data_IF_146913940827
#
_entry.id   IF_146913940827
#
_cell.length_a   1.000
_cell.length_b   1.000
_cell.length_c   1.000
_cell.angle_alpha   90.00
_cell.angle_beta   90.00
_cell.angle_gamma   90.00
#
_symmetry.space_group_name_H-M   'P 1'
#
loop_
_entity.id
_entity.type
_entity.pdbx_description
1 polymer ?
#
# COMPACT_ATOMS: atom_id res chain seq x y z
N UNK A 1 6.25 -22.70 10.84
CA UNK A 1 6.82 -21.46 9.29
C UNK A 1 5.95 -21.67 8.63
N UNK A 2 5.51 -20.12 8.75
CA UNK A 2 4.19 -20.26 7.77
C UNK A 2 5.13 -20.32 5.86
N UNK A 3 4.33 -21.09 4.78
CA UNK A 3 5.28 -20.94 3.47
C UNK A 3 4.66 -19.57 2.66
N UNK A 4 4.89 -18.41 2.42
CA UNK A 4 4.62 -17.83 1.96
C UNK A 4 5.15 -17.68 0.27
N UNK A 5 4.46 -17.42 -1.06
CA UNK A 5 4.69 -17.09 -2.05
C UNK A 5 4.46 -15.74 -2.47
N UNK A 6 5.63 -15.26 -3.43
CA UNK A 6 4.99 -13.99 -4.00
C UNK A 6 4.96 -14.12 -5.35
N UNK A 7 3.86 -14.27 -5.79
CA UNK A 7 3.75 -14.15 -7.35
C UNK A 7 3.84 -12.77 -8.45
N UNK A 8 4.60 -12.49 -8.45
CA UNK A 8 5.06 -11.30 -9.46
C UNK A 8 6.60 -10.40 -8.82
N UNK A 9 7.52 -10.53 -9.18
CA UNK A 9 8.93 -9.59 -8.77
C UNK A 9 8.94 -8.28 -9.51
N UNK A 10 7.80 -7.28 -9.75
CA UNK A 10 7.47 -5.95 -9.85
C UNK A 10 8.26 -4.88 -8.73
N UNK A 11 7.61 -3.75 -8.87
CA UNK A 11 7.60 -3.03 -7.45
C UNK A 11 7.14 -3.55 -5.87
N UNK A 12 6.29 -3.65 -5.77
CA UNK A 12 5.65 -4.42 -4.97
C UNK A 12 6.41 -5.52 -4.74
N UNK A 13 6.40 -6.57 -5.50
CA UNK A 13 7.14 -8.04 -5.19
C UNK A 13 8.15 -7.89 -4.93
N UNK A 14 9.18 -7.12 -5.32
CA UNK A 14 10.32 -6.97 -4.78
C UNK A 14 10.72 -6.30 -3.19
N UNK A 15 9.66 -5.45 -3.20
CA UNK A 15 9.67 -4.45 -1.60
C UNK A 15 9.44 -5.90 -0.58
N UNK A 16 7.96 -6.35 -0.95
CA UNK A 16 7.54 -7.43 0.12
C UNK A 16 8.54 -8.71 0.12
N UNK A 17 9.35 -8.84 -0.91
CA UNK A 17 10.21 -10.37 -0.61
C UNK A 17 11.22 -9.24 0.74
N UNK A 18 11.89 -8.41 0.38
CA UNK A 18 12.89 -7.53 1.05
C UNK A 18 12.85 -7.62 2.41
N UNK A 19 10.84 -7.70 2.95
CA UNK A 19 10.85 -7.21 4.27
C UNK A 19 10.18 -8.32 4.52
N UNK A 20 9.94 -9.68 3.74
CA UNK A 20 9.76 -10.95 4.32
C UNK A 20 10.75 -11.84 5.05
N UNK A 21 11.70 -11.74 4.33
CA UNK A 21 13.09 -12.47 4.83
C UNK A 21 13.27 -11.82 5.98
N UNK A 22 12.52 -10.50 7.22
CA UNK A 22 13.55 -10.16 8.28
C UNK A 22 12.50 -10.85 8.71
N UNK A 23 11.26 -11.91 8.73
CA UNK A 23 10.63 -12.10 9.80
C UNK A 23 10.93 -13.62 9.79
N UNK A 24 11.15 -13.97 10.81
CA UNK A 24 11.55 -15.73 11.15
C UNK A 24 10.58 -16.24 11.17
N UNK A 25 9.29 -15.69 11.51
CA UNK A 25 7.91 -16.53 11.54
C UNK A 25 7.10 -17.31 10.29
N UNK A 26 7.91 -16.89 9.17
CA UNK A 26 7.33 -16.57 7.38
C UNK A 26 8.70 -17.09 6.91
N UNK A 27 8.47 -18.17 6.12
CA UNK A 27 9.61 -18.56 5.19
C UNK A 27 9.04 -18.41 3.67
N UNK A 28 9.53 -17.52 3.20
CA UNK A 28 9.40 -17.06 2.05
C UNK A 28 9.65 -18.06 0.96
N UNK A 29 9.34 -19.21 0.47
CA UNK A 29 9.11 -19.82 -0.62
C UNK A 29 10.02 -19.41 -2.24
N UNK A 30 9.40 -18.54 -2.68
CA UNK A 30 10.23 -17.81 -3.52
C UNK A 30 9.29 -16.71 -4.10
N UNK A 31 9.44 -16.23 -5.64
CA UNK A 31 9.36 -15.01 -6.30
C UNK A 31 8.88 -15.45 -7.94
N UNK A 32 8.03 -15.21 -8.22
CA UNK A 32 7.40 -15.92 -9.43
C UNK A 32 8.03 -14.66 -10.25
N UNK A 33 8.86 -15.12 -11.57
CA UNK A 33 9.26 -14.28 -13.08
C UNK A 33 8.09 -14.82 -13.77
N UNK A 34 7.58 -13.68 -15.03
CA UNK A 34 6.75 -14.48 -16.24
C UNK A 34 8.21 -13.97 -17.30
N UNK A 35 9.00 -13.04 -17.14
CA UNK A 35 9.58 -12.54 -18.17
C UNK A 35 11.29 -12.68 -17.92
N UNK A 36 12.10 -13.14 -18.59
CA UNK A 36 13.45 -13.42 -18.73
C UNK A 36 13.84 -11.75 -19.41
N UNK A 37 14.46 -10.77 -18.11
CA UNK A 37 15.09 -9.39 -17.74
C UNK A 37 15.32 -9.48 -16.50
N UNK A 38 16.67 -7.97 -16.42
CA UNK A 38 17.46 -7.28 -15.56
C UNK A 38 16.58 -8.04 -13.78
N UNK A 39 15.42 -7.78 -13.75
CA UNK A 39 14.88 -8.26 -13.02
C UNK A 39 14.83 -9.41 -12.17
N UNK A 40 14.86 -10.51 -13.12
CA UNK A 40 15.23 -11.79 -12.69
C UNK A 40 16.57 -12.33 -12.61
N UNK A 41 18.20 -11.97 -13.32
CA UNK A 41 18.45 -11.70 -12.27
C UNK A 41 18.86 -11.05 -10.78
N UNK A 42 18.26 -9.61 -10.57
CA UNK A 42 18.73 -9.32 -9.62
C UNK A 42 18.07 -9.94 -8.30
N UNK A 43 16.80 -10.76 -8.51
CA UNK A 43 16.41 -11.46 -8.27
C UNK A 43 17.27 -12.88 -7.56
N UNK A 44 17.91 -13.50 -8.57
CA UNK A 44 18.41 -14.30 -8.69
C UNK A 44 20.11 -14.26 -7.43
N UNK A 45 20.69 -12.71 -8.06
CA UNK A 45 21.56 -11.94 -6.99
C UNK A 45 21.12 -11.89 -5.53
N UNK A 46 20.29 -11.43 -5.34
CA UNK A 46 19.54 -11.42 -3.64
C UNK A 46 19.40 -12.44 -3.43
N UNK A 47 19.47 -13.86 -3.79
CA UNK A 47 19.37 -15.56 -3.51
C UNK A 47 17.57 -15.71 -2.99
N UNK A 48 17.15 -15.38 -3.55
CA UNK A 48 15.70 -15.61 -3.50
C UNK A 48 15.37 -16.96 -4.87
N UNK A 49 15.07 -17.74 -4.28
CA UNK A 49 14.24 -18.68 -5.46
C UNK A 49 13.30 -18.20 -6.24
N UNK A 50 13.58 -18.81 -7.85
CA UNK A 50 12.99 -17.54 -8.74
C UNK A 50 12.15 -19.07 -9.39
N UNK A 51 10.74 -18.84 -9.48
CA UNK A 51 9.85 -19.39 -10.11
C UNK A 51 9.19 -19.03 -10.71
N UNK A 52 8.81 -19.69 -12.37
CA UNK A 52 8.46 -19.56 -13.55
C UNK A 52 7.57 -20.07 -14.24
N UNK A 53 6.24 -19.72 -14.87
CA UNK A 53 5.43 -21.01 -15.38
C UNK A 53 5.92 -22.43 -15.74
N UNK A 54 5.81 -22.89 -15.59
CA UNK A 54 6.13 -24.44 -16.16
C UNK A 54 6.33 -24.37 -17.64
N UNK A 55 5.60 -23.83 -18.98
CA UNK A 55 6.08 -23.62 -19.88
C UNK A 55 7.40 -22.67 -20.45
N UNK A 56 7.51 -22.20 -19.27
CA UNK A 56 8.91 -21.09 -19.72
C UNK A 56 10.22 -21.17 -18.95
N UNK A 57 10.29 -22.91 -18.36
CA UNK A 57 11.20 -23.25 -17.58
C UNK A 57 12.52 -23.46 -19.16
N UNK A 58 12.06 -24.05 -19.96
CA UNK A 58 13.19 -24.91 -20.60
C UNK A 58 13.92 -22.72 -21.36
N UNK A 59 13.02 -21.81 -21.31
CA UNK A 59 13.57 -20.51 -21.83
C UNK A 59 14.38 -20.12 -20.86
N UNK A 60 14.40 -20.00 -19.99
CA UNK A 60 14.68 -19.38 -18.81
C UNK A 60 16.16 -20.33 -18.61
N UNK A 61 16.03 -21.49 -18.34
CA UNK A 61 17.33 -22.49 -18.18
C UNK A 61 18.27 -22.19 -19.51
N UNK A 62 17.53 -21.72 -20.94
CA UNK A 62 18.59 -21.90 -22.61
C UNK A 62 19.51 -20.62 -22.02
N UNK A 63 19.15 -19.56 -20.93
CA UNK A 63 19.62 -17.83 -21.02
C UNK A 63 20.22 -18.07 -19.69
N UNK A 64 21.00 -19.41 -19.62
CA UNK A 64 21.74 -19.55 -18.34
C UNK A 64 20.59 -18.45 -16.94
N UNK A 65 19.68 -18.90 -16.47
CA UNK A 65 18.88 -18.41 -15.38
C UNK A 65 18.80 -19.52 -14.69
N UNK A 66 19.28 -19.62 -13.23
CA UNK A 66 18.50 -20.67 -12.07
C UNK A 66 17.52 -20.34 -11.52
N UNK A 67 17.09 -21.00 -12.06
CA UNK A 67 15.31 -21.30 -11.42
C UNK A 67 15.06 -22.66 -10.83
N UNK A 68 14.22 -22.52 -9.59
CA UNK A 68 13.91 -23.16 -8.51
C UNK A 68 12.82 -24.53 -9.02
N UNK A 69 11.99 -24.01 -10.15
CA UNK A 69 10.81 -24.65 -10.47
C UNK A 69 9.63 -24.08 -11.10
N UNK A 70 8.65 -24.01 -11.37
CA UNK A 70 7.46 -23.83 -11.71
C UNK A 70 6.46 -22.96 -10.56
N UNK A 71 5.80 -22.18 -10.97
CA UNK A 71 5.10 -21.39 -10.27
C UNK A 71 3.87 -22.42 -9.59
N UNK A 72 3.75 -23.31 -10.45
CA UNK A 72 2.57 -24.19 -10.05
C UNK A 72 2.96 -25.17 -8.57
N UNK A 73 4.28 -25.60 -8.84
CA UNK A 73 4.62 -26.26 -8.07
C UNK A 73 5.01 -24.91 -6.32
N UNK A 74 5.19 -24.01 -6.66
CA UNK A 74 5.63 -23.03 -5.70
C UNK A 74 4.22 -22.67 -5.07
N UNK A 75 2.97 -22.42 -5.56
CA UNK A 75 1.83 -22.54 -5.23
C UNK A 75 1.39 -23.43 -4.17
N UNK A 76 1.46 -24.64 -5.15
CA UNK A 76 1.48 -26.04 -4.48
C UNK A 76 1.88 -26.26 -2.77
N UNK A 77 2.93 -25.88 -2.53
CA UNK A 77 3.62 -25.60 -1.15
C UNK A 77 3.13 -24.47 -0.75
N UNK A 78 2.66 -23.08 -0.72
CA UNK A 78 2.08 -22.02 -0.05
C UNK A 78 1.22 -22.56 1.05
N UNK A 79 1.17 -21.68 2.59
CA UNK A 79 -0.18 -21.38 2.62
C UNK A 79 -0.75 -20.18 1.93
N UNK A 80 0.19 -19.05 1.77
CA UNK A 80 -0.37 -17.84 1.81
C UNK A 80 0.28 -17.56 0.13
N UNK A 81 -0.10 -16.99 -0.72
CA UNK A 81 0.15 -15.82 -2.02
C UNK A 81 -0.24 -14.56 -2.12
N UNK A 82 0.98 -13.89 -2.48
CA UNK A 82 1.17 -12.61 -2.40
C UNK A 82 1.26 -12.31 -3.72
N UNK A 83 -0.58 -12.33 -4.71
CA UNK A 83 -0.23 -11.90 -5.75
C UNK A 83 -0.08 -10.90 -6.10
N UNK A 84 1.25 -10.50 -6.64
CA UNK A 84 1.68 -9.06 -7.23
C UNK A 84 1.86 -8.87 -8.97
N UNK A 85 1.17 -9.96 -9.38
CA UNK A 85 1.37 -9.75 -10.81
C UNK A 85 0.68 -8.77 -11.87
N UNK A 86 0.25 -8.35 -13.12
CA UNK A 86 0.23 -7.03 -13.61
C UNK A 86 -1.81 -6.95 -13.62
N UNK A 87 -1.91 -6.63 -13.14
CA UNK A 87 -3.60 -6.06 -13.12
C UNK A 87 -4.25 -6.82 -13.93
N UNK A 88 -5.65 -7.65 -13.56
CA UNK A 88 -6.45 -8.64 -14.25
C UNK A 88 -5.96 -9.81 -14.61
N UNK A 89 -4.45 -9.86 -14.17
CA UNK A 89 -4.02 -11.38 -13.76
C UNK A 89 -4.51 -11.95 -12.91
N UNK A 90 -4.89 -11.29 -11.61
CA UNK A 90 -5.25 -12.11 -10.47
C UNK A 90 -6.65 -12.86 -10.45
N UNK A 91 -7.49 -12.57 -10.84
CA UNK A 91 -8.69 -13.54 -11.39
C UNK A 91 -8.32 -14.49 -12.26
N UNK A 92 -7.57 -14.23 -12.96
CA UNK A 92 -6.93 -15.42 -13.97
C UNK A 92 -6.07 -16.72 -12.82
N UNK A 93 -5.45 -16.12 -12.10
CA UNK A 93 -4.51 -16.44 -11.11
C UNK A 93 -5.50 -17.47 -9.79
N UNK A 94 -6.71 -16.62 -9.44
CA UNK A 94 -7.51 -17.10 -7.85
C UNK A 94 -8.10 -18.43 -9.03
N UNK A 95 -8.78 -18.18 -10.37
CA UNK A 95 -9.46 -19.13 -10.59
C UNK A 95 -9.04 -20.54 -11.12
N UNK A 96 -7.55 -20.08 -11.74
CA UNK A 96 -6.53 -21.40 -12.22
C UNK A 96 -6.23 -22.02 -11.38
N UNK A 97 -5.55 -21.84 -9.71
CA UNK A 97 -4.50 -22.07 -8.58
C UNK A 97 -5.28 -21.85 -7.30
N UNK A 98 -5.84 -20.80 -7.10
CA UNK A 98 -5.52 -20.13 -5.51
C UNK A 98 -7.10 -21.04 -5.36
N UNK A 99 -8.35 -20.90 -6.09
CA UNK A 99 -9.46 -21.41 -5.42
C UNK A 99 -8.96 -22.88 -5.97
N UNK A 100 -9.19 -23.54 -6.79
CA UNK A 100 -9.41 -25.04 -5.96
C UNK A 100 -8.10 -25.53 -5.60
N UNK A 101 -6.82 -24.85 -5.52
CA UNK A 101 -5.73 -25.23 -4.23
C UNK A 101 -6.63 -25.33 -3.15
N UNK A 102 -7.52 -24.13 -2.44
CA UNK A 102 -7.75 -23.86 -1.07
C UNK A 102 -6.47 -23.01 -0.85
N UNK A 103 -5.92 -21.84 -1.22
CA UNK A 103 -5.03 -21.15 -1.02
C UNK A 103 -5.25 -19.51 -1.02
N UNK A 104 -5.12 -19.61 0.27
CA UNK A 104 -5.03 -18.23 0.87
C UNK A 104 -4.53 -16.74 0.21
N UNK A 105 -4.91 -16.01 -0.25
CA UNK A 105 -4.42 -15.01 -1.52
C UNK A 105 -4.44 -13.58 -1.36
N UNK A 106 -3.34 -12.85 -1.04
CA UNK A 106 -3.49 -11.11 -0.78
C UNK A 106 -3.25 -11.04 -2.07
N UNK A 107 -4.72 -9.99 -3.10
CA UNK A 107 -4.11 -9.74 -4.43
C UNK A 107 -3.74 -7.61 -4.01
N UNK A 108 -3.53 -7.11 -5.16
CA UNK A 108 -2.86 -5.80 -4.66
C UNK A 108 -4.10 -5.18 -5.41
N UNK A 109 -4.09 -3.37 -5.08
CA UNK A 109 -5.12 -2.92 -5.63
C UNK A 109 -4.92 -2.96 -7.17
N UNK A 110 -6.33 -2.41 -8.02
CA UNK A 110 -6.66 -2.86 -9.17
C UNK A 110 -7.14 -3.43 -9.66
N UNK A 111 -7.21 -5.04 -8.89
CA UNK A 111 -8.13 -5.71 -9.57
C UNK A 111 -8.95 -5.41 -8.99
N UNK A 112 -10.08 -6.54 -9.54
CA UNK A 112 -11.65 -6.14 -9.22
C UNK A 112 -12.50 -6.66 -7.84
N UNK A 113 -12.96 -5.64 -6.80
CA UNK A 113 -13.95 -6.46 -6.11
C UNK A 113 -15.30 -7.04 -6.25
N UNK A 114 -15.99 -6.63 -7.50
CA UNK A 114 -17.58 -6.75 -7.26
C UNK A 114 -17.35 -7.41 -9.05
N UNK A 115 -18.63 -7.93 -8.85
CA UNK A 115 -19.39 -8.61 -10.38
C UNK A 115 -18.56 -9.72 -10.59
N UNK A 116 -18.40 -10.32 -11.91
CA UNK A 116 -18.00 -11.87 -12.07
C UNK A 116 -16.19 -11.76 -12.10
N UNK A 117 -15.79 -10.88 -11.99
CA UNK A 117 -13.65 -10.95 -11.98
C UNK A 117 -13.47 -10.41 -10.83
N UNK A 118 -14.42 -10.48 -9.71
CA UNK A 118 -14.12 -10.35 -8.35
C UNK A 118 -13.19 -11.43 -7.44
N UNK A 119 -11.95 -10.91 -7.65
CA UNK A 119 -10.87 -11.75 -6.58
C UNK A 119 -11.24 -11.71 -5.26
N UNK A 120 -11.61 -10.87 -4.28
CA UNK A 120 -12.29 -10.79 -2.86
C UNK A 120 -13.47 -9.92 -3.02
N UNK A 121 -13.82 -9.87 -1.88
CA UNK A 121 -14.97 -9.64 -1.17
C UNK A 121 -14.81 -8.32 -0.11
N UNK A 122 -13.51 -7.86 0.19
CA UNK A 122 -12.64 -7.01 1.02
C UNK A 122 -11.49 -6.56 0.44
N UNK A 123 -11.67 -4.97 0.82
CA UNK A 123 -10.51 -4.37 0.54
C UNK A 123 -10.00 -4.21 2.41
N UNK A 124 -8.79 -4.26 2.00
CA UNK A 124 -8.26 -4.27 3.22
C UNK A 124 -7.16 -2.68 3.62
N UNK A 125 -8.05 -2.29 5.13
CA UNK A 125 -7.01 -0.83 5.72
C UNK A 125 -6.68 -1.62 6.82
N UNK A 126 -4.95 -1.59 7.35
CA UNK A 126 -5.07 -1.87 8.96
C UNK A 126 -5.42 -1.28 9.82
N UNK A 127 -5.76 0.09 9.59
CA UNK A 127 -6.47 1.41 10.58
C UNK A 127 -7.97 1.18 10.94
N UNK A 128 -8.52 0.79 9.45
CA UNK A 128 -10.39 0.55 9.50
C UNK A 128 -10.58 -0.87 9.66
N UNK A 129 -10.34 -2.00 9.02
CA UNK A 129 -10.99 -2.75 9.04
C UNK A 129 -10.08 -4.23 9.37
N UNK A 130 -9.07 -4.25 10.08
CA UNK A 130 -8.10 -4.92 9.97
C UNK A 130 -8.86 -6.32 10.74
N UNK A 131 -9.33 -6.45 11.22
CA UNK A 131 -10.00 -7.87 11.88
C UNK A 131 -11.16 -8.36 11.27
N UNK A 132 -11.64 -7.77 10.45
CA UNK A 132 -12.70 -8.59 9.43
C UNK A 132 -11.93 -9.15 8.23
N UNK A 133 -10.11 -9.13 8.32
CA UNK A 133 -9.38 -9.90 7.71
C UNK A 133 -9.00 -11.65 8.27
N UNK A 134 -9.60 -11.38 9.34
CA UNK A 134 -8.89 -12.70 10.27
C UNK A 134 -8.78 -14.16 9.60
N UNK A 135 -10.69 -13.71 9.05
CA UNK A 135 -10.71 -15.56 8.70
C UNK A 135 -11.32 -15.19 7.60
N UNK A 136 -10.44 -14.29 6.60
CA UNK A 136 -10.62 -14.54 5.04
C UNK A 136 -9.65 -15.51 4.39
N UNK A 137 -9.79 -15.93 3.23
CA UNK A 137 -9.35 -17.04 2.56
C UNK A 137 -8.71 -15.85 1.19
N UNK A 138 -9.45 -14.80 0.83
CA UNK A 138 -8.95 -13.97 -0.54
C UNK A 138 -9.03 -12.18 0.14
N UNK A 139 -8.10 -11.05 0.14
CA UNK A 139 -8.54 -10.25 0.40
C UNK A 139 -7.89 -9.09 -0.93
N UNK A 140 -8.15 -7.88 -0.82
CA UNK A 140 -7.47 -6.81 -2.01
C UNK A 140 -6.74 -5.80 -0.51
N UNK A 141 -5.46 -6.00 -0.55
CA UNK A 141 -5.06 -4.68 -0.07
C UNK A 141 -5.41 -3.52 -1.16
N UNK A 142 -5.31 -2.57 -0.31
CA UNK A 142 -5.96 -1.24 -0.94
C UNK A 142 -5.55 -0.63 -1.38
N UNK A 143 -5.62 -0.18 -2.55
CA UNK A 143 -4.20 0.78 -3.20
C UNK A 143 -3.85 2.14 -2.74
N UNK A 144 -2.69 2.54 -2.63
CA UNK A 144 -2.20 3.51 -1.94
C UNK A 144 -2.56 4.49 -1.62
N UNK A 145 -3.89 5.49 -2.47
CA UNK A 145 -4.62 6.40 -2.64
C UNK A 145 -6.37 5.97 -0.93
N UNK A 146 -6.13 5.12 -1.32
CA UNK A 146 -7.13 4.14 -0.82
C UNK A 146 -7.14 4.04 0.97
N UNK A 147 -5.63 3.23 0.95
CA UNK A 147 -5.26 3.15 2.01
C UNK A 147 -4.58 4.90 3.37
N UNK A 148 -4.45 5.66 2.11
CA UNK A 148 -3.89 6.91 2.61
C UNK A 148 -5.44 7.18 3.22
N UNK A 149 -5.97 7.36 2.46
CA UNK A 149 -7.53 8.04 2.83
C UNK A 149 -7.99 7.66 3.91
N UNK A 150 -8.12 6.38 4.26
CA UNK A 150 -8.37 5.50 5.70
C UNK A 150 -7.91 5.98 6.86
N UNK A 151 -6.39 6.10 6.72
CA UNK A 151 -5.27 6.32 7.48
C UNK A 151 -5.80 7.91 8.19
N UNK A 152 -6.35 8.71 7.27
CA UNK A 152 -6.34 10.38 7.53
C UNK A 152 -8.10 10.28 8.02
N UNK A 153 -8.91 9.89 7.78
CA UNK A 153 -10.73 9.58 7.43
C UNK A 153 -10.67 9.02 8.93
N UNK A 154 -10.68 7.85 8.93
CA UNK A 154 -10.79 7.17 9.94
C UNK A 154 -10.55 7.50 11.55
N UNK A 155 -9.05 8.22 11.72
CA UNK A 155 -8.73 8.99 12.84
C UNK A 155 -10.21 10.23 13.28
N UNK A 156 -10.35 11.08 12.30
CA UNK A 156 -10.99 12.26 11.99
C UNK A 156 -12.30 11.71 12.55
N UNK A 157 -12.95 10.59 12.14
CA UNK A 157 -14.31 10.38 12.08
C UNK A 157 -14.35 9.52 13.96
N UNK A 158 -13.61 9.32 14.61
CA UNK A 158 -12.99 8.61 15.82
C UNK A 158 -13.33 9.83 16.91
N UNK A 159 -12.68 10.82 16.39
CA UNK A 159 -12.46 12.12 17.75
C UNK A 159 -13.63 12.87 17.08
N UNK A 160 -14.09 13.18 15.68
CA UNK A 160 -15.02 14.40 15.91
C UNK A 160 -16.04 13.61 14.81
N UNK A 161 -16.46 12.49 14.31
CA UNK A 161 -17.60 12.23 13.54
C UNK A 161 -19.28 12.79 13.93
N UNK A 162 -19.31 13.36 14.58
CA UNK A 162 -20.23 13.63 14.90
C UNK A 162 -21.36 15.07 14.78
N UNK A 163 -19.47 15.99 14.39
CA UNK A 163 -19.51 17.15 14.22
C UNK A 163 -19.37 16.93 12.61
N UNK A 164 -18.80 16.19 11.78
CA UNK A 164 -18.47 16.82 10.60
C UNK A 164 -19.21 16.35 9.59
N UNK A 165 -19.69 17.10 8.23
CA UNK A 165 -20.76 17.26 7.57
C UNK A 165 -20.29 16.34 6.50
N UNK A 166 -19.33 16.75 5.58
CA UNK A 166 -18.41 16.49 4.27
C UNK A 166 -17.52 16.25 4.69
N UNK A 167 -16.62 15.39 3.77
CA UNK A 167 -15.61 15.38 2.68
C UNK A 167 -15.24 15.09 1.54
N UNK A 168 -14.69 16.16 1.08
CA UNK A 168 -14.06 16.37 -0.42
C UNK A 168 -12.79 16.44 -0.49
N UNK A 169 -12.43 15.51 -1.14
CA UNK A 169 -10.48 14.46 -1.41
C UNK A 169 -10.25 15.28 -3.20
N UNK A 170 -9.37 15.63 -3.35
CA UNK A 170 -8.52 15.63 -4.41
C UNK A 170 -7.72 14.95 -4.49
N UNK A 171 -7.51 13.94 -5.33
CA UNK A 171 -6.19 12.86 -5.46
C UNK A 171 -5.80 13.26 -6.40
N UNK A 172 -4.20 14.27 -6.18
CA UNK A 172 -3.36 14.26 -7.13
C UNK A 172 -2.28 13.70 -7.06
N UNK A 173 -2.76 12.15 -8.29
CA UNK A 173 -2.05 11.14 -8.45
C UNK A 173 -0.82 11.73 -9.08
N UNK A 174 0.72 10.75 -9.14
CA UNK A 174 1.38 11.17 -9.89
C UNK A 174 1.67 10.29 -11.21
N UNK A 175 2.05 10.25 -11.97
CA UNK A 175 2.23 9.98 -13.76
C UNK A 175 2.64 8.04 -13.84
N UNK A 176 3.71 7.96 -13.01
CA UNK A 176 3.75 6.88 -12.91
C UNK A 176 5.51 6.14 -11.68
N UNK A 177 5.78 5.47 -11.57
CA UNK A 177 6.47 5.01 -10.85
C UNK A 177 7.87 5.22 -11.25
N UNK A 178 8.84 5.67 -10.25
CA UNK A 178 10.44 6.12 -10.53
C UNK A 178 10.73 5.03 -11.29
N UNK A 179 10.60 3.95 -10.70
CA UNK A 179 11.43 2.47 -11.66
C UNK A 179 10.58 2.25 -12.80
N UNK A 180 8.86 2.78 -13.09
CA UNK A 180 8.44 2.96 -14.59
C UNK A 180 9.15 3.17 -15.16
N UNK A 181 9.42 3.11 -16.83
CA UNK A 181 9.66 2.93 -17.91
C UNK A 181 8.92 3.44 -18.66
N UNK A 182 7.76 3.79 -18.50
CA UNK A 182 6.29 4.59 -18.88
C UNK A 182 6.85 6.25 -19.47
N UNK A 183 6.66 6.99 -20.20
CA UNK A 183 6.94 8.36 -20.71
C UNK A 183 6.29 9.00 -19.46
N UNK A 184 6.52 10.13 -19.45
CA UNK A 184 5.58 11.16 -18.13
C UNK A 184 5.46 12.40 -19.27
N UNK A 185 4.05 12.29 -19.38
CA UNK A 185 3.14 13.24 -20.49
C UNK A 185 3.26 14.25 -19.56
N UNK A 186 3.78 15.37 -20.38
CA UNK A 186 3.33 16.80 -20.17
C UNK A 186 1.69 17.62 -19.78
N UNK A 187 1.38 16.90 -19.01
CA UNK A 187 -0.04 17.38 -19.33
C UNK A 187 -1.06 16.86 -17.70
N UNK A 188 -2.06 17.69 -17.24
CA UNK A 188 -3.10 16.89 -16.39
C UNK A 188 -3.80 16.54 -16.64
N UNK A 189 -4.18 15.39 -16.57
CA UNK A 189 -5.42 14.21 -16.70
C UNK A 189 -6.25 14.36 -15.45
N UNK A 190 -7.76 13.98 -15.56
CA UNK A 190 -8.55 13.97 -14.80
C UNK A 190 -9.43 12.42 -15.17
N UNK A 191 -9.82 11.96 -14.02
CA UNK A 191 -10.21 10.45 -13.92
C UNK A 191 -11.68 11.19 -14.00
N UNK A 192 -13.03 10.78 -14.97
CA UNK A 192 -14.07 10.31 -14.44
C UNK A 192 -15.15 10.07 -13.68
N UNK A 193 -14.67 9.01 -13.42
CA UNK A 193 -15.30 7.78 -12.87
C UNK A 193 -14.49 7.52 -11.47
N UNK A 194 -13.56 8.26 -10.18
CA UNK A 194 -12.16 7.42 -9.46
C UNK A 194 -12.98 6.87 -8.54
N UNK A 195 -12.91 5.11 -8.99
CA UNK A 195 -13.59 3.83 -8.06
C UNK A 195 -12.96 4.09 -6.72
N UNK A 196 -12.28 5.23 -6.79
CA UNK A 196 -11.63 5.35 -5.01
C UNK A 196 -12.36 5.78 -3.77
N UNK A 197 -13.73 6.26 -4.28
CA UNK A 197 -14.47 6.58 -3.43
C UNK A 197 -15.40 5.45 -3.12
N UNK A 198 -16.00 4.73 -4.17
CA UNK A 198 -16.97 3.65 -4.14
C UNK A 198 -15.79 2.37 -2.93
N UNK A 199 -14.80 2.29 -3.12
CA UNK A 199 -13.99 1.63 -2.42
C UNK A 199 -13.56 1.70 -0.75
N UNK A 200 -13.73 3.47 -0.38
CA UNK A 200 -13.95 3.64 0.75
C UNK A 200 -15.37 3.54 1.45
N UNK A 201 -16.20 3.65 0.73
CA UNK A 201 -17.65 3.84 1.08
C UNK A 201 -17.61 2.38 1.93
N UNK A 202 -17.20 1.36 1.96
CA UNK A 202 -17.07 -0.01 2.42
C UNK A 202 -16.72 -0.43 3.46
N UNK A 203 -15.48 0.26 3.97
CA UNK A 203 -15.25 0.68 5.23
C UNK A 203 -15.27 2.15 5.89
N UNK A 204 -15.66 3.07 5.36
CA UNK A 204 -15.97 4.24 5.88
C UNK A 204 -17.44 4.72 6.12
N UNK A 205 -19.00 3.52 5.77
CA UNK A 205 -20.09 3.82 5.17
C UNK A 205 -20.70 4.90 5.46
N UNK A 206 -20.11 5.58 7.01
CA UNK A 206 -21.26 7.01 7.59
C UNK A 206 -20.24 7.77 6.83
N UNK A 207 -19.63 7.78 6.14
CA UNK A 207 -19.11 9.28 5.46
C UNK A 207 -19.53 9.67 4.50
N UNK A 208 -20.30 10.94 4.52
CA UNK A 208 -20.43 11.51 3.17
C UNK A 208 -19.17 12.10 2.65
N UNK A 209 -18.87 11.44 1.53
CA UNK A 209 -17.41 11.23 0.94
C UNK A 209 -17.73 12.01 -0.58
N UNK A 210 -16.53 12.62 -0.73
CA UNK A 210 -16.55 13.01 -2.93
C UNK A 210 -15.28 12.76 -2.79
N UNK A 211 -15.13 11.99 -3.80
CA UNK A 211 -13.61 12.25 -4.84
C UNK A 211 -13.12 12.63 -5.88
N UNK A 212 -12.45 13.15 -6.05
CA UNK A 212 -12.23 13.80 -7.87
C UNK A 212 -10.38 13.06 -7.40
N UNK A 213 -9.96 13.23 -8.78
CA UNK A 213 -8.94 12.23 -8.94
C UNK A 213 -8.14 12.74 -10.23
N UNK A 214 -7.13 13.99 -9.83
CA UNK A 214 -6.49 14.31 -11.21
C UNK A 214 -4.89 13.24 -11.31
N UNK A 215 -4.06 13.54 -12.56
CA UNK A 215 -3.25 12.82 -13.02
C UNK A 215 -2.05 13.61 -13.27
N UNK A 216 -0.90 14.02 -12.29
CA UNK A 216 -0.01 15.48 -12.98
C UNK A 216 1.21 14.44 -13.44
N UNK A 217 2.55 15.43 -14.09
CA UNK A 217 3.46 15.19 -14.43
C UNK A 217 4.74 14.74 -13.63
N UNK A 218 4.50 13.57 -12.84
CA UNK A 218 5.44 13.35 -11.69
C UNK A 218 5.79 12.08 -11.53
N UNK A 219 6.70 12.04 -10.75
CA UNK A 219 7.32 10.31 -10.78
C UNK A 219 7.44 9.86 -9.01
N UNK A 220 7.15 11.06 -7.85
CA UNK A 220 7.74 11.15 -7.07
C UNK A 220 6.10 11.49 -6.35
N UNK A 221 5.52 10.46 -5.66
CA UNK A 221 4.41 9.98 -4.49
C UNK A 221 3.33 10.55 -4.77
N UNK A 222 2.17 11.05 -4.12
CA UNK A 222 0.89 11.90 -4.42
C UNK A 222 0.63 12.55 -3.30
N UNK A 223 0.31 13.65 -3.89
CA UNK A 223 0.01 14.63 -3.10
C UNK A 223 -1.99 14.88 -2.91
N UNK A 224 -2.26 15.07 -1.52
CA UNK A 224 -3.88 14.82 -1.66
C UNK A 224 -4.47 16.13 -0.70
N UNK A 225 -5.10 16.66 -1.19
CA UNK A 225 -5.54 17.61 -0.72
C UNK A 225 -7.03 17.19 -0.08
N UNK A 226 -7.67 17.46 1.50
CA UNK A 226 -9.18 17.14 1.42
C UNK A 226 -9.56 18.04 2.16
N UNK A 227 -10.45 18.66 2.22
CA UNK A 227 -11.52 19.86 2.72
C UNK A 227 -12.46 18.97 3.61
N UNK A 228 -12.76 19.03 5.27
CA UNK A 228 -13.75 19.00 6.14
C UNK A 228 -14.52 19.85 6.18
N UNK A 229 -16.32 19.55 5.85
CA UNK A 229 -16.89 20.52 6.63
C UNK A 229 -17.61 19.99 7.84
N UNK A 230 -18.02 21.14 9.09
CA UNK A 230 -18.04 20.94 10.19
C UNK A 230 -19.86 21.26 10.79
N UNK A 231 -20.41 20.99 11.23
CA UNK A 231 -21.43 21.16 12.02
C UNK A 231 -21.27 22.38 12.92
N UNK A 232 -20.88 23.90 12.79
CA UNK A 232 -20.06 24.57 13.58
C UNK A 232 -18.95 25.03 13.63
N UNK A 233 -18.02 25.60 14.47
CA UNK A 233 -16.85 25.68 14.65
C UNK A 233 -15.66 24.12 14.19
N UNK A 234 -14.90 24.17 13.38
CA UNK A 234 -13.83 22.71 13.38
C UNK A 234 -12.69 22.90 14.75
N UNK A 235 -12.01 21.90 14.84
CA UNK A 235 -11.11 21.72 16.42
C UNK A 235 -10.29 22.99 15.80
N UNK A 236 -9.30 23.25 16.99
CA UNK A 236 -8.10 23.73 16.49
C UNK A 236 -7.20 23.50 15.58
N UNK A 237 -5.93 23.54 14.88
CA UNK A 237 -5.18 23.25 14.74
C UNK A 237 -4.23 22.37 15.64
N UNK A 238 -4.06 22.51 16.15
CA UNK A 238 -3.16 21.67 17.58
C UNK A 238 -4.07 20.41 17.96
N UNK A 239 -5.21 20.35 18.09
CA UNK A 239 -5.79 19.11 18.46
C UNK A 239 -6.19 18.22 17.10
N UNK A 240 -6.45 19.39 15.65
CA UNK A 240 -6.09 18.26 14.69
C UNK A 240 -4.87 17.57 14.01
N UNK A 241 -3.43 17.96 14.65
CA UNK A 241 -2.22 17.29 14.47
C UNK A 241 -2.20 16.32 15.83
N UNK A 242 -2.39 16.72 16.79
CA UNK A 242 -2.50 15.80 18.18
C UNK A 242 -3.27 14.82 18.01
N UNK A 243 -4.64 14.44 17.14
CA UNK A 243 -5.11 13.07 16.69
C UNK A 243 -4.46 12.70 15.47
N UNK A 244 -3.49 12.92 14.71
CA UNK A 244 -2.19 11.93 14.32
C UNK A 244 -0.78 11.96 14.58
N UNK A 245 -0.51 12.24 16.13
CA UNK A 245 0.87 12.27 16.52
C UNK A 245 1.26 10.98 16.89
N UNK A 246 0.39 10.21 17.03
CA UNK A 246 0.25 8.76 17.38
C UNK A 246 -0.24 7.57 16.59
N UNK A 247 -0.56 8.34 15.44
CA UNK A 247 -0.90 7.57 14.15
C UNK A 247 -0.19 7.03 13.63
N UNK A 248 -0.10 5.11 13.57
CA UNK A 248 0.76 4.51 12.95
C UNK A 248 0.71 4.79 11.55
N UNK A 249 1.97 4.82 10.94
CA UNK A 249 2.26 5.21 9.35
C UNK A 249 1.85 6.47 8.96
N UNK A 250 1.64 7.31 9.92
CA UNK A 250 1.23 8.67 9.37
C UNK A 250 2.35 9.63 10.21
N UNK A 251 2.99 10.38 9.94
CA UNK A 251 3.68 12.00 9.34
C UNK A 251 3.47 13.00 9.70
N UNK A 252 4.16 13.59 10.54
CA UNK A 252 3.62 15.60 10.57
C UNK A 252 4.84 15.80 10.15
N UNK A 253 4.71 16.51 8.82
CA UNK A 253 5.86 17.38 8.44
C UNK A 253 5.54 18.88 8.11
N UNK A 254 6.78 19.94 9.00
CA UNK A 254 6.53 21.12 8.72
C UNK A 254 7.83 21.81 7.71
N UNK A 255 7.73 22.77 6.89
CA UNK A 255 8.58 23.37 5.91
C UNK A 255 8.81 22.52 4.83
N UNK A 256 7.89 21.44 4.29
CA UNK A 256 8.41 20.17 3.22
C UNK A 256 8.19 20.94 1.96
N UNK A 257 8.86 21.59 1.02
CA UNK A 257 8.93 22.35 0.07
C UNK A 257 8.24 21.31 -1.38
N UNK A 258 8.11 20.14 -1.27
CA UNK A 258 7.00 19.37 -2.26
C UNK A 258 7.42 17.34 -2.27
N UNK A 259 7.10 17.02 -2.77
CA UNK A 259 7.44 15.13 -2.48
C UNK A 259 8.40 14.70 -2.81
N UNK A 260 9.44 15.60 -3.64
CA UNK A 260 10.99 15.37 -4.18
C UNK A 260 11.72 15.40 -2.51
N UNK A 261 11.60 16.54 -1.81
CA UNK A 261 12.17 16.45 -0.71
C UNK A 261 11.75 15.66 0.04
N UNK A 262 10.84 15.43 -0.17
CA UNK A 262 10.65 13.71 1.24
C UNK A 262 11.16 12.80 0.42
N UNK A 263 11.10 12.50 -0.72
CA UNK A 263 11.94 11.12 -0.96
C UNK A 263 13.17 11.24 -0.83
N UNK A 264 13.57 12.91 -1.23
CA UNK A 264 15.58 12.87 -1.28
C UNK A 264 15.72 12.59 0.01
N UNK A 265 15.05 13.10 1.34
CA UNK A 265 15.47 12.56 2.68
C UNK A 265 15.34 11.30 3.40
N UNK A 266 14.14 10.56 2.61
CA UNK A 266 14.18 9.09 2.62
C UNK A 266 15.48 8.49 1.84
N UNK A 267 16.12 8.74 0.42
CA UNK A 267 17.11 8.67 0.35
C UNK A 267 18.48 8.32 1.58
N UNK A 268 18.38 10.23 1.54
CA UNK A 268 19.50 10.10 2.67
C UNK A 268 19.57 9.56 4.37
N UNK A 269 18.45 9.17 4.79
CA UNK A 269 17.98 8.57 5.74
C UNK A 269 18.32 7.16 6.01
N UNK A 270 18.62 6.60 4.30
CA UNK A 270 18.88 5.33 3.76
C UNK A 270 17.76 4.39 4.40
N UNK A 271 16.59 5.07 4.04
CA UNK A 271 15.25 4.02 3.98
C UNK A 271 15.14 2.90 2.98
N UNK A 272 14.90 1.75 3.28
CA UNK A 272 14.65 0.69 2.25
C UNK A 272 14.22 1.22 0.98
N UNK A 273 14.73 0.93 -0.20
CA UNK A 273 14.02 1.35 -1.23
C UNK A 273 14.51 2.88 -1.78
N UNK A 274 14.03 3.73 -0.82
CA UNK A 274 14.13 5.39 -0.24
C UNK A 274 12.72 5.31 0.48
N UNK A 275 12.07 4.61 0.35
CA UNK A 275 10.90 4.46 1.04
C UNK A 275 10.26 4.95 2.33
N UNK A 276 9.28 6.19 2.65
CA UNK A 276 9.14 6.38 3.95
C UNK A 276 8.11 5.30 4.64
N UNK A 277 7.21 4.77 3.69
CA UNK A 277 6.21 3.77 3.94
C UNK A 277 5.02 4.61 4.50
N UNK A 278 4.98 6.04 4.61
CA UNK A 278 3.72 6.95 5.32
C UNK A 278 3.01 7.43 4.55
N UNK A 279 1.92 8.16 5.52
CA UNK A 279 1.23 9.01 4.39
C UNK A 279 2.22 10.30 5.33
N UNK A 280 2.21 11.23 4.82
CA UNK A 280 2.67 12.94 5.64
C UNK A 280 1.56 14.11 5.46
N UNK A 281 1.55 14.70 6.79
CA UNK A 281 0.46 15.41 6.90
C UNK A 281 1.31 16.79 6.58
N UNK A 282 0.97 17.40 5.70
CA UNK A 282 1.79 18.84 5.63
C UNK A 282 1.36 20.00 7.00
N UNK A 283 1.73 20.09 7.60
CA UNK A 283 1.55 20.91 9.22
C UNK A 283 0.91 22.68 8.97
N UNK A 284 2.27 23.19 7.67
CA UNK A 284 1.47 24.50 7.42
C UNK A 284 0.96 24.84 6.20
N UNK A 285 0.26 23.35 5.52
CA UNK A 285 -0.88 23.82 4.76
C UNK A 285 -2.19 23.03 5.39
N UNK A 286 -1.94 22.97 6.68
CA UNK A 286 -3.34 22.95 6.95
C UNK A 286 -3.93 24.16 7.36
N UNK A 287 -5.70 24.69 7.22
CA UNK A 287 -5.94 25.77 6.95
C UNK A 287 -7.69 25.78 7.89
N UNK A 288 -7.51 26.86 8.93
CA UNK A 288 -9.60 26.38 9.73
C UNK A 288 -9.53 28.17 8.91
N UNK A 289 -10.98 27.77 8.54
CA UNK A 289 -11.66 28.80 8.08
C UNK A 289 -13.17 28.64 8.13
N UNK A 290 -14.15 29.76 9.19
CA UNK A 290 -15.18 29.15 9.79
C UNK A 290 -15.45 27.97 9.86
N UNK A 291 -16.54 27.48 9.11
CA UNK A 291 -16.78 25.72 9.42
C UNK A 291 -16.14 24.68 8.43
N UNK A 292 -14.81 25.50 7.91
CA UNK A 292 -14.20 24.52 7.40
C UNK A 292 -12.69 24.10 7.79
N UNK A 293 -12.38 23.12 7.42
CA UNK A 293 -10.88 22.48 7.88
C UNK A 293 -10.51 21.80 6.93
N UNK A 294 -9.41 22.29 6.01
CA UNK A 294 -8.57 21.93 4.93
C UNK A 294 -6.89 21.33 5.72
N UNK A 295 -6.69 19.73 4.86
CA UNK A 295 -5.46 19.00 5.02
C UNK A 295 -5.14 18.96 4.01
N UNK A 296 -4.17 19.49 3.81
CA UNK A 296 -2.88 18.32 2.38
C UNK A 296 -1.48 17.36 2.82
N UNK A 297 -2.46 16.09 2.66
CA UNK A 297 -0.88 15.39 2.80
C UNK A 297 -0.63 14.36 1.35
N UNK A 298 0.63 13.53 1.63
CA UNK A 298 1.20 12.98 0.88
C UNK A 298 1.49 11.87 0.98
N UNK A 299 1.36 10.59 -0.32
CA UNK A 299 1.29 9.42 -0.02
C UNK A 299 2.89 8.82 -0.48
N UNK A 300 3.70 8.12 -0.01
CA UNK A 300 4.71 7.06 -0.55
C UNK A 300 3.97 6.00 -1.04
N UNK A 301 3.55 6.03 -2.14
CA UNK A 301 2.50 5.63 -3.22
C UNK A 301 3.10 3.73 -3.38
N UNK A 302 4.54 3.15 -3.03
CA UNK A 302 4.83 2.51 -3.48
C UNK A 302 5.14 1.55 -2.26
N UNK A 303 5.85 2.44 -1.22
CA UNK A 303 6.62 2.32 0.28
C UNK A 303 5.10 1.44 1.24
N UNK A 304 4.24 2.78 1.05
CA UNK A 304 3.05 2.61 1.91
C UNK A 304 2.17 1.14 2.16
N UNK A 305 2.14 0.46 0.71
CA UNK A 305 1.42 -0.31 0.65
C UNK A 305 2.16 -2.19 1.95
N UNK A 306 3.51 -1.53 1.44
CA UNK A 306 4.24 -2.84 2.00
C UNK A 306 3.65 -3.40 3.40
N UNK A 307 4.17 -2.31 4.44
CA UNK A 307 3.55 -2.60 5.84
C UNK A 307 2.28 -3.05 6.20
N UNK A 308 1.06 -3.01 4.97
CA UNK A 308 -0.26 -3.34 4.66
C UNK A 308 -0.19 -4.49 4.74
N UNK A 309 0.28 -4.75 3.37
CA UNK A 309 0.86 -6.05 3.02
C UNK A 309 0.84 -6.88 4.14
N UNK A 310 1.95 -6.56 5.24
CA UNK A 310 2.47 -7.36 6.15
C UNK A 310 1.81 -7.81 7.23
N UNK A 311 0.98 -6.22 7.57
CA UNK A 311 -0.49 -6.50 8.37
C UNK A 311 -1.47 -7.33 7.86
N UNK A 312 -1.52 -7.77 7.16
CA UNK A 312 -2.59 -8.68 6.36
C UNK A 312 -1.89 -10.21 6.23
N UNK A 313 -0.68 -10.61 5.97
CA UNK A 313 -0.13 -11.75 6.41
C UNK A 313 -0.59 -11.76 8.08
N UNK A 314 -0.34 -10.93 8.52
CA UNK A 314 -0.45 -11.43 9.83
C UNK A 314 -1.32 -11.18 10.44
N UNK A 315 -2.75 -10.96 9.85
CA UNK A 315 -4.10 -11.61 10.12
C UNK A 315 -4.55 -12.41 9.28
N UNK A 316 -3.93 -12.71 8.10
CA UNK A 316 -4.66 -13.92 7.82
C UNK A 316 -4.10 -15.24 8.04
N UNK A 317 -3.18 -15.51 7.95
CA UNK A 317 -2.11 -17.03 8.82
C UNK A 317 -1.63 -17.06 10.24
N UNK A 318 -1.34 -15.69 10.98
CA UNK A 318 -1.07 -15.51 12.04
C UNK A 318 -2.22 -15.17 13.15
N UNK A 319 -3.07 -15.00 12.30
CA UNK A 319 -4.56 -14.71 13.70
C UNK A 319 -3.85 -13.64 14.53
N UNK A 320 -2.93 -12.54 14.37
CA UNK A 320 -2.40 -12.21 15.67
C UNK A 320 -3.93 -10.97 15.72
N UNK A 321 -3.76 -10.31 16.83
CA UNK A 321 -4.72 -9.25 17.00
C UNK A 321 -4.13 -7.73 16.28
N UNK A 322 -4.38 -6.56 16.18
CA UNK A 322 -3.94 -5.70 15.68
C UNK A 322 -3.13 -4.71 16.36
N UNK A 323 -2.81 -4.95 17.87
CA UNK A 323 -1.89 -4.70 18.42
C UNK A 323 -0.84 -5.29 18.37
N UNK A 324 -0.51 -6.31 18.24
CA UNK A 324 0.43 -7.01 18.17
C UNK A 324 1.35 -7.29 16.62
N UNK A 325 -0.09 -7.17 15.69
CA UNK A 325 0.27 -6.62 14.57
C UNK A 325 1.19 -5.83 13.86
N UNK A 326 0.72 -4.71 14.66
CA UNK A 326 1.82 -3.43 14.39
C UNK A 326 3.07 -3.16 15.04
N UNK A 327 2.88 -4.09 16.71
CA UNK A 327 3.74 -3.76 17.12
C UNK A 327 5.12 -5.07 16.05
N UNK A 328 4.68 -6.07 15.79
CA UNK A 328 5.37 -7.04 14.94
C UNK A 328 5.92 -5.87 13.49
N UNK A 329 4.96 -5.25 12.81
CA UNK A 329 5.47 -4.57 11.88
C UNK A 329 6.14 -3.12 12.28
N UNK A 330 6.40 -2.40 13.31
CA UNK A 330 7.00 -1.38 13.67
C UNK A 330 8.67 -2.49 13.80
N UNK A 331 8.86 -3.81 14.13
CA UNK A 331 9.79 -4.16 14.35
C UNK A 331 10.71 -4.41 13.17
N UNK A 332 9.85 -5.10 12.03
CA UNK A 332 10.48 -5.31 10.76
C UNK A 332 10.56 -3.95 10.10
N UNK A 333 9.64 -3.56 9.81
CA UNK A 333 9.97 -1.64 9.11
C UNK A 333 10.79 -0.57 9.68
N UNK A 334 11.09 -1.10 10.89
CA UNK A 334 11.20 0.55 12.38
C UNK A 334 10.60 1.29 11.90
N UNK A 335 9.40 1.36 11.88
CA UNK A 335 8.09 2.90 11.10
C UNK A 335 8.21 3.78 12.12
N UNK A 336 8.42 3.68 13.94
CA UNK A 336 8.27 4.79 14.33
C UNK A 336 9.78 5.21 14.42
N UNK A 337 10.89 4.64 14.07
CA UNK A 337 12.03 5.32 14.16
C UNK A 337 12.04 6.10 12.56
N UNK A 338 11.41 5.53 11.77
CA UNK A 338 11.71 5.64 10.30
C UNK A 338 11.20 7.59 10.28
N UNK A 339 9.77 7.44 11.27
CA UNK A 339 8.67 8.63 11.71
C UNK A 339 9.29 9.73 11.69
N UNK A 340 9.93 9.60 13.03
CA UNK A 340 10.48 10.51 14.08
C UNK A 340 11.79 11.12 13.87
N UNK A 341 12.63 9.91 12.17
CA UNK A 341 14.00 10.66 11.85
C UNK A 341 13.18 11.66 10.74
N UNK A 342 12.30 11.29 9.85
CA UNK A 342 11.76 11.88 8.74
C UNK A 342 11.19 13.28 9.60
N UNK A 343 10.38 13.32 10.66
CA UNK A 343 9.84 14.41 11.53
C UNK A 343 10.85 15.38 11.61
N UNK A 344 11.87 14.83 11.92
CA UNK A 344 13.17 15.48 12.75
C UNK A 344 13.98 16.87 11.58
N UNK A 345 14.03 15.83 10.07
CA UNK A 345 14.13 16.95 9.03
C UNK A 345 13.16 17.75 8.88
N UNK A 346 12.06 18.00 8.94
CA UNK A 346 11.43 18.79 8.47
C UNK A 346 10.94 19.84 10.06
N UNK A 347 11.48 19.72 10.94
CA UNK A 347 11.24 20.92 11.95
C UNK A 347 11.80 21.95 12.20
N UNK A 348 12.55 22.19 11.10
CA UNK A 348 13.64 23.69 11.05
C UNK A 348 13.01 24.51 10.23
#
# INVERSE_FOLDING_TARGET
MYQVFINGYGIIGSRLATALTRDKSINLIGIAKYSVDEKTQEAINKGYKVFVPRKLIKEFRNKNYEISGSIEDAITQSDLVIDASTEGNGIKNKRKYYHPLKKKAIFQGGEDRYGRNSVADIIHNSRVNYVKTLEKDSVIQGSCNVTGMGKIIQPLIENYGQSIKRFDVVLVRRWADLEDKKEVRDSIEWDKNPHHQDDLKDFIPSANLYVDALKVPSRMMHLHQMTLRFDGRPPSKDDILDTFKNEFGVAILNNAKGTGDIRKKAVELRFDHGDTSMVHIHSELLKIQEDTLKISYSDDQTGMVIPENYMLIQSMLLKRSRAEALKQTDKIFSMKKKKKSLESEFQN
#
